data_IF_309334096990
#
_entry.id   IF_309334096990
#
_cell.length_a   1.000
_cell.length_b   1.000
_cell.length_c   1.000
_cell.angle_alpha   90.00
_cell.angle_beta   90.00
_cell.angle_gamma   90.00
#
_symmetry.space_group_name_H-M   'P 1'
#
loop_
_entity.id
_entity.type
_entity.pdbx_description
1 polymer ?
#
# COMPACT_ATOMS: atom_id res chain seq x y z
N UNK A 1 -1.64 22.65 -12.86
CA UNK A 1 -0.82 22.66 -11.87
C UNK A 1 -1.32 21.39 -11.41
N UNK A 2 -0.21 20.26 -11.25
CA UNK A 2 -0.34 18.94 -10.93
C UNK A 2 -0.85 18.97 -9.08
N UNK A 3 -1.13 17.47 -8.63
CA UNK A 3 -1.47 17.45 -7.45
C UNK A 3 -0.20 16.09 -6.89
N UNK A 4 0.68 16.52 -6.26
CA UNK A 4 1.44 15.20 -5.51
C UNK A 4 0.54 14.82 -4.87
N UNK A 5 0.28 13.87 -4.27
CA UNK A 5 -0.79 12.94 -3.29
C UNK A 5 0.02 11.81 -2.64
N UNK A 6 -0.15 12.45 -1.14
CA UNK A 6 0.69 11.94 -0.32
C UNK A 6 -0.36 11.03 0.89
N UNK A 7 -1.66 11.62 0.84
CA UNK A 7 -2.65 10.66 1.42
C UNK A 7 -3.02 9.88 1.12
N UNK A 8 -3.21 8.20 1.01
CA UNK A 8 -4.37 7.35 -0.03
C UNK A 8 -5.20 7.25 0.56
N UNK A 9 -5.65 7.21 2.27
CA UNK A 9 -6.74 7.45 2.54
C UNK A 9 -7.69 8.55 1.96
N UNK A 10 -7.64 9.88 1.02
CA UNK A 10 -8.33 10.57 0.05
C UNK A 10 -8.60 9.77 -0.83
N UNK A 11 -7.93 8.74 -1.76
CA UNK A 11 -8.30 7.98 -2.37
C UNK A 11 -9.63 6.75 -2.25
N UNK A 12 -8.97 6.43 -1.15
CA UNK A 12 -9.91 5.39 -0.48
C UNK A 12 -11.37 5.96 -0.01
N UNK A 13 -11.60 6.71 0.63
CA UNK A 13 -12.55 7.30 0.68
C UNK A 13 -13.28 8.00 -0.46
N UNK A 14 -12.36 8.69 -1.20
CA UNK A 14 -13.17 9.69 -1.84
C UNK A 14 -12.71 9.32 -3.79
N UNK A 15 -12.26 8.17 -4.26
CA UNK A 15 -11.43 8.32 -5.04
C UNK A 15 -12.68 8.35 -6.57
N UNK A 16 -13.64 8.10 -6.56
CA UNK A 16 -14.35 8.63 -7.93
C UNK A 16 -14.47 9.80 -7.80
N UNK A 17 -14.67 10.66 -6.42
CA UNK A 17 -15.22 11.98 -6.69
C UNK A 17 -13.86 13.05 -7.11
N UNK A 18 -12.53 12.69 -6.51
CA UNK A 18 -11.17 13.07 -6.99
C UNK A 18 -10.96 13.25 -8.08
N UNK A 19 -11.02 11.65 -9.08
CA UNK A 19 -10.73 11.03 -10.00
C UNK A 19 -11.57 12.13 -10.96
N UNK A 20 -12.69 12.65 -10.69
CA UNK A 20 -13.77 13.23 -11.74
C UNK A 20 -13.39 14.67 -11.40
N UNK A 21 -12.87 15.20 -10.39
CA UNK A 21 -13.32 16.69 -10.25
C UNK A 21 -11.27 16.65 -11.00
N UNK A 22 -10.73 15.99 -11.00
CA UNK A 22 -9.57 16.17 -11.48
C UNK A 22 -9.09 15.87 -13.27
N UNK A 23 -9.96 14.86 -13.55
CA UNK A 23 -9.86 14.65 -14.91
C UNK A 23 -10.10 16.04 -15.97
N UNK A 24 -9.09 15.43 -16.80
CA UNK A 24 -8.63 16.61 -17.63
C UNK A 24 -8.15 18.25 -17.28
N UNK A 25 -8.04 18.44 -15.97
CA UNK A 25 -7.62 19.42 -15.40
C UNK A 25 -6.11 19.31 -14.45
N UNK A 26 -6.04 18.53 -14.42
CA UNK A 26 -4.52 18.17 -13.45
C UNK A 26 -4.25 16.24 -13.46
N UNK A 27 -2.75 16.72 -13.22
CA UNK A 27 -2.06 15.15 -13.26
C UNK A 27 -2.61 14.93 -11.70
N UNK A 28 -2.57 13.55 -11.28
CA UNK A 28 -2.03 12.84 -9.76
C UNK A 28 -1.10 12.04 -9.97
N UNK A 29 -0.01 12.54 -9.04
CA UNK A 29 0.88 12.03 -8.70
C UNK A 29 0.64 11.15 -7.45
N UNK A 30 1.42 10.13 -7.72
CA UNK A 30 1.42 9.77 -6.27
C UNK A 30 2.81 9.39 -5.51
N UNK A 31 2.31 9.71 -4.28
CA UNK A 31 3.53 10.03 -3.35
C UNK A 31 4.43 8.48 -2.49
N UNK A 32 3.38 7.90 -2.49
CA UNK A 32 2.97 6.61 -1.94
C UNK A 32 4.19 5.68 -2.84
N UNK A 33 5.22 5.24 -2.02
CA UNK A 33 6.40 4.29 -2.55
C UNK A 33 5.99 3.54 -3.72
N UNK A 34 4.80 2.53 -3.54
CA UNK A 34 4.49 1.60 -4.37
C UNK A 34 4.19 2.28 -5.73
N UNK A 35 2.96 2.85 -5.59
CA UNK A 35 2.25 3.97 -6.57
C UNK A 35 3.06 4.64 -7.13
N UNK A 36 4.14 5.80 -6.64
CA UNK A 36 5.18 6.07 -7.40
C UNK A 36 6.61 4.86 -8.11
N UNK A 37 6.56 4.02 -7.74
CA UNK A 37 6.80 2.62 -8.72
C UNK A 37 6.42 2.63 -9.09
N UNK A 38 5.37 1.92 -9.83
CA UNK A 38 4.14 2.00 -10.50
C UNK A 38 4.21 2.78 -11.90
N UNK A 39 4.26 4.43 -11.68
CA UNK A 39 3.90 5.31 -12.20
C UNK A 39 5.25 5.25 -13.01
N UNK A 40 6.54 5.25 -12.33
CA UNK A 40 7.85 5.29 -12.79
C UNK A 40 8.31 3.57 -14.25
N UNK A 41 7.39 2.84 -13.53
CA UNK A 41 7.55 1.58 -14.25
C UNK A 41 6.77 1.54 -15.89
N UNK A 42 5.21 2.60 -15.49
CA UNK A 42 4.71 3.04 -16.55
C UNK A 42 5.76 4.00 -17.39
N UNK A 43 6.25 4.91 -17.21
CA UNK A 43 7.21 6.05 -17.73
C UNK A 43 7.65 5.39 -19.49
N UNK A 44 7.05 6.29 -20.64
CA UNK A 44 7.02 5.81 -22.02
C UNK A 44 6.51 4.31 -22.36
N UNK A 45 5.54 3.69 -21.84
CA UNK A 45 4.44 2.99 -21.83
C UNK A 45 3.28 3.13 -21.68
N UNK A 46 2.54 2.26 -22.96
CA UNK A 46 0.85 2.68 -22.51
C UNK A 46 0.06 1.41 -22.10
N UNK A 47 -0.59 2.00 -21.04
CA UNK A 47 -1.79 1.13 -19.80
C UNK A 47 -2.83 0.45 -20.38
N UNK A 48 -2.73 0.87 -21.58
CA UNK A 48 -3.63 -0.83 -22.02
C UNK A 48 -2.91 -1.66 -22.27
N UNK A 49 -1.63 -1.73 -22.08
CA UNK A 49 -0.54 -2.90 -22.31
C UNK A 49 -0.03 -3.61 -20.85
N UNK A 50 -0.43 -2.82 -19.99
CA UNK A 50 -0.83 -3.22 -18.57
C UNK A 50 -1.51 -4.80 -18.51
N UNK A 51 -0.54 -6.04 -18.43
CA UNK A 51 -1.51 -7.53 -17.56
C UNK A 51 -1.74 -7.10 -16.39
N UNK A 52 -0.93 -6.87 -15.30
CA UNK A 52 -1.11 -6.76 -14.21
C UNK A 52 0.18 -6.02 -13.51
N UNK A 53 -0.62 -5.24 -12.01
CA UNK A 53 0.08 -4.47 -10.84
C UNK A 53 0.37 -5.53 -10.48
N UNK A 54 1.76 -5.66 -9.86
CA UNK A 54 2.23 -6.53 -8.51
C UNK A 54 2.82 -5.53 -7.38
N UNK A 55 1.82 -4.98 -6.73
CA UNK A 55 2.01 -4.50 -5.17
C UNK A 55 3.08 -5.63 -4.41
N UNK A 56 3.87 -4.93 -4.21
CA UNK A 56 4.97 -5.36 -2.88
C UNK A 56 4.70 -4.84 -1.60
N UNK A 57 4.76 -5.72 -0.27
CA UNK A 57 4.60 -4.91 0.68
C UNK A 57 6.08 -5.68 1.64
N UNK A 58 6.45 -5.58 2.72
CA UNK A 58 7.53 -6.63 3.55
C UNK A 58 6.39 -7.18 4.21
N UNK A 59 5.43 -7.19 4.36
CA UNK A 59 4.58 -8.40 5.37
C UNK A 59 4.98 -8.14 6.71
N UNK A 60 5.29 -6.79 6.94
CA UNK A 60 5.20 -5.95 8.41
C UNK A 60 5.89 -7.10 9.81
N UNK A 61 5.81 -6.70 10.74
CA UNK A 61 6.58 -7.08 11.80
C UNK A 61 6.32 -8.83 11.85
N UNK A 62 4.89 -9.09 11.76
CA UNK A 62 4.41 -10.49 12.11
C UNK A 62 4.35 -11.29 10.98
N UNK A 63 5.08 -11.02 10.01
CA UNK A 63 5.08 -12.02 8.36
C UNK A 63 5.23 -13.32 9.27
N UNK A 64 6.76 -13.92 10.39
CA UNK A 64 6.68 -14.66 10.46
C UNK A 64 6.01 -15.87 11.81
N UNK A 65 5.41 -14.59 12.07
CA UNK A 65 4.35 -15.04 13.49
C UNK A 65 3.31 -16.15 13.25
N UNK A 66 3.22 -17.14 14.05
CA UNK A 66 1.76 -17.76 14.16
C UNK A 66 0.59 -17.32 14.82
N UNK A 67 -0.76 -17.33 13.95
CA UNK A 67 -2.35 -16.63 14.64
C UNK A 67 -1.97 -17.37 16.42
N UNK A 68 -1.50 -17.83 16.87
CA UNK A 68 -1.26 -17.75 18.32
C UNK A 68 -0.26 -16.30 19.09
N UNK A 69 0.31 -16.66 18.28
CA UNK A 69 1.50 -15.58 18.64
C UNK A 69 1.19 -13.88 18.42
N UNK A 70 0.06 -13.53 17.04
CA UNK A 70 -0.32 -12.28 16.87
C UNK A 70 -1.45 -12.28 18.15
N UNK A 71 -2.20 -12.93 18.27
CA UNK A 71 -3.05 -12.62 19.91
C UNK A 71 -2.48 -12.29 20.95
N UNK A 72 -1.18 -12.24 21.34
CA UNK A 72 -0.63 -11.44 22.43
C UNK A 72 0.66 -10.71 22.52
N UNK A 73 0.07 -10.06 20.81
CA UNK A 73 1.58 -8.89 20.61
C UNK A 73 1.23 -7.79 20.92
N UNK A 74 2.10 -7.49 21.52
CA UNK A 74 2.28 -6.01 22.41
C UNK A 74 2.30 -4.43 21.19
N UNK A 75 1.66 -3.39 21.94
CA UNK A 75 2.05 -2.13 20.77
C UNK A 75 3.16 -1.91 20.59
N UNK A 76 4.26 -2.28 21.26
CA UNK A 76 6.11 -2.27 21.06
C UNK A 76 6.25 -3.13 20.16
N UNK A 77 5.66 -3.99 20.15
CA UNK A 77 6.03 -5.36 18.58
C UNK A 77 5.34 -4.70 17.75
N UNK A 78 4.22 -4.32 17.38
CA UNK A 78 3.50 -4.10 16.41
C UNK A 78 3.90 -2.51 16.03
N UNK A 79 4.81 -1.32 16.93
CA UNK A 79 5.48 -0.56 16.28
C UNK A 79 6.68 -0.41 15.97
N UNK A 80 7.13 -1.98 15.97
CA UNK A 80 8.98 -2.23 15.44
C UNK A 80 8.66 -2.79 14.35
N UNK A 81 8.56 -2.10 13.51
CA UNK A 81 8.69 -2.17 11.78
C UNK A 81 9.71 -2.90 11.22
N UNK A 82 10.44 -4.05 9.90
CA UNK A 82 11.57 -4.51 10.14
C UNK A 82 12.39 -3.41 9.24
N UNK A 83 11.57 -2.64 8.42
CA UNK A 83 12.34 -1.87 7.30
C UNK A 83 12.29 -0.32 7.12
N UNK A 84 10.81 0.54 7.96
CA UNK A 84 10.86 1.60 7.96
C UNK A 84 10.27 2.72 9.11
N UNK A 85 10.59 3.63 9.16
CA UNK A 85 10.55 4.18 10.29
C UNK A 85 9.23 5.01 9.88
N UNK A 86 8.28 5.12 10.55
CA UNK A 86 6.90 5.43 10.23
C UNK A 86 6.21 5.72 11.61
N UNK A 87 4.98 6.95 11.10
CA UNK A 87 3.92 6.99 12.19
C UNK A 87 3.41 5.70 12.77
N UNK A 88 2.93 6.20 13.94
CA UNK A 88 2.34 5.01 14.63
C UNK A 88 0.99 4.23 13.85
N UNK A 89 0.50 5.32 13.13
CA UNK A 89 -1.20 4.75 12.32
C UNK A 89 -0.23 3.65 11.35
N UNK A 90 0.19 4.14 10.75
CA UNK A 90 0.76 3.51 9.08
C UNK A 90 1.97 2.23 9.76
N UNK A 91 2.17 2.03 10.98
CA UNK A 91 2.99 1.33 11.61
C UNK A 91 1.96 -0.40 12.01
N UNK A 92 0.65 0.22 12.75
CA UNK A 92 -0.03 -0.81 12.91
C UNK A 92 -0.62 -1.48 11.53
N UNK A 93 -1.39 -0.24 10.63
CA UNK A 93 -1.58 -0.59 9.32
C UNK A 93 -0.42 -1.55 8.95
N UNK A 94 0.59 -1.64 9.06
CA UNK A 94 1.99 -2.31 7.93
C UNK A 94 1.76 -3.93 9.05
N UNK A 95 1.42 -3.87 10.05
CA UNK A 95 1.29 -4.86 10.92
C UNK A 95 0.10 -6.05 10.42
N UNK A 96 -1.16 -5.45 10.74
CA UNK A 96 -2.04 -5.85 10.18
C UNK A 96 -2.30 -6.14 8.81
N UNK A 97 -1.37 -5.49 7.98
CA UNK A 97 -1.22 -5.64 6.02
C UNK A 97 -2.29 -4.63 5.53
N UNK A 98 -3.39 -4.07 6.36
CA UNK A 98 -4.54 -3.09 6.18
C UNK A 98 -3.38 -1.97 5.32
N UNK A 99 -2.62 -1.76 5.55
CA UNK A 99 -1.67 -0.59 4.78
C UNK A 99 -1.88 -0.85 3.13
N UNK A 100 -1.35 -2.43 2.98
CA UNK A 100 -1.63 -3.16 1.51
C UNK A 100 -3.36 -3.37 0.76
N UNK A 101 -3.59 -3.31 1.65
CA UNK A 101 -5.40 -3.10 1.58
C UNK A 101 -5.63 -1.61 1.11
N UNK A 102 -5.13 -0.93 1.54
CA UNK A 102 -5.43 0.67 0.84
C UNK A 102 -4.41 1.33 -0.31
N UNK A 103 -3.27 0.57 -0.40
CA UNK A 103 -3.07 0.92 -1.28
C UNK A 103 -3.10 0.09 -2.44
N UNK A 104 -3.84 -1.08 -2.58
CA UNK A 104 -4.71 -2.06 -3.66
C UNK A 104 -6.04 -1.13 -4.16
N UNK A 105 -6.84 -0.36 -2.91
CA UNK A 105 -7.52 0.31 -3.46
C UNK A 105 -7.02 1.86 -4.23
N UNK A 106 -6.13 2.02 -3.48
CA UNK A 106 -5.54 3.45 -4.13
C UNK A 106 -4.70 3.39 -5.82
N UNK A 107 -4.48 1.78 -5.69
CA UNK A 107 -3.88 1.33 -7.04
C UNK A 107 -5.04 1.28 -8.34
N UNK A 108 -6.39 0.67 -7.80
CA UNK A 108 -7.05 0.59 -8.70
C UNK A 108 -7.84 2.31 -8.96
N UNK A 109 -7.90 3.08 -7.72
CA UNK A 109 -8.15 4.47 -8.78
C UNK A 109 -7.05 5.00 -9.53
N UNK A 110 -6.22 5.40 -9.26
CA UNK A 110 -4.52 5.60 -9.86
C UNK A 110 -4.48 5.25 -11.27
N UNK A 111 -4.60 3.53 -11.24
CA UNK A 111 -4.50 3.14 -12.87
C UNK A 111 -5.36 2.12 -13.67
N UNK A 112 -6.72 2.04 -12.66
CA UNK A 112 -7.59 1.70 -13.62
C UNK A 112 -8.26 0.32 -12.82
N UNK A 113 -10.09 0.84 -12.79
CA UNK A 113 -10.57 -0.21 -11.78
C UNK A 113 -10.27 -1.44 -12.02
N UNK A 114 -10.12 -1.67 -14.20
CA UNK A 114 -10.28 -2.77 -14.34
C UNK A 114 -8.64 -3.56 -14.67
N UNK A 115 -8.13 -2.73 -14.41
CA UNK A 115 -6.46 -3.32 -13.88
C UNK A 115 -6.38 -4.07 -12.87
N UNK A 116 -6.39 -5.78 -13.23
CA UNK A 116 -5.92 -6.63 -12.01
C UNK A 116 -4.40 -6.13 -10.92
N UNK A 117 -4.52 -6.29 -10.09
CA UNK A 117 -3.88 -5.93 -8.67
C UNK A 117 -3.40 -7.08 -7.97
N UNK A 118 -1.69 -7.59 -8.15
CA UNK A 118 -1.55 -9.20 -6.71
C UNK A 118 -1.07 -8.04 -6.20
N UNK A 119 -1.21 -8.99 -5.00
CA UNK A 119 -0.35 -8.34 -4.12
C UNK A 119 0.43 -9.62 -3.43
N UNK A 120 2.02 -9.01 -3.26
CA UNK A 120 2.89 -9.91 -2.79
C UNK A 120 3.71 -9.48 -1.25
N UNK A 121 4.55 -10.40 -1.00
CA UNK A 121 5.52 -10.22 0.09
C UNK A 121 7.12 -10.57 -0.26
N UNK A 122 7.35 -9.28 -0.45
CA UNK A 122 8.79 -9.02 -0.46
C UNK A 122 9.49 -8.18 1.11
N UNK A 123 9.93 -8.85 1.87
CA UNK A 123 10.47 -8.86 3.50
C UNK A 123 11.76 -7.60 3.19
N UNK A 124 11.71 -7.61 1.94
CA UNK A 124 13.61 -6.88 2.32
C UNK A 124 12.95 -5.01 1.40
N UNK A 125 11.86 -5.38 1.14
CA UNK A 125 11.28 -3.98 0.55
C UNK A 125 12.00 -3.12 -0.56
N UNK A 126 12.91 -3.95 -1.25
CA UNK A 126 13.75 -2.83 -2.26
C UNK A 126 12.91 -2.69 -3.73
N UNK A 127 12.02 -4.15 -3.93
CA UNK A 127 11.29 -3.95 -5.02
C UNK A 127 10.22 -3.27 -4.82
N UNK A 128 9.92 -1.99 -4.89
CA UNK A 128 8.37 -1.50 -4.37
C UNK A 128 7.26 -1.55 -5.19
N UNK A 129 7.57 -1.99 -6.46
CA UNK A 129 6.20 -2.41 -7.33
C UNK A 129 6.75 -2.70 -8.64
N UNK A 130 6.11 -3.60 -9.40
CA UNK A 130 6.19 -4.00 -10.86
C UNK A 130 4.86 -4.09 -11.02
N UNK A 131 5.35 -3.83 -12.79
CA UNK A 131 4.06 -4.12 -13.49
C UNK A 131 4.55 -5.28 -14.48
N UNK A 132 3.58 -6.32 -14.97
CA UNK A 132 3.82 -7.38 -15.99
C UNK A 132 3.02 -6.82 -17.43
N UNK A 133 3.38 -6.96 -18.30
CA UNK A 133 3.24 -6.86 -19.54
C UNK A 133 2.37 -7.63 -19.89
N UNK A 134 1.47 -7.13 -21.09
CA UNK A 134 1.16 -8.31 -22.27
C UNK A 134 1.83 -9.11 -22.90
N UNK A 135 2.87 -8.83 -23.22
CA UNK A 135 4.28 -9.77 -24.15
C UNK A 135 4.52 -10.62 -22.41
N UNK A 136 4.21 -10.33 -21.32
CA UNK A 136 4.75 -10.85 -20.42
C UNK A 136 6.19 -10.52 -19.74
N UNK A 137 7.11 -9.49 -20.17
CA UNK A 137 7.88 -8.83 -19.65
C UNK A 137 7.58 -7.91 -18.34
N UNK A 138 8.46 -8.00 -16.90
CA UNK A 138 7.97 -7.51 -15.92
C UNK A 138 9.34 -6.03 -15.81
N UNK A 139 8.57 -5.02 -15.51
CA UNK A 139 8.97 -4.02 -15.08
C UNK A 139 9.11 -3.34 -13.79
N UNK A 140 10.05 -3.45 -12.73
CA UNK A 140 9.98 -3.32 -11.94
C UNK A 140 11.12 -2.09 -11.43
N UNK A 141 10.66 -0.90 -10.45
CA UNK A 141 11.21 0.02 -9.81
C UNK A 141 11.87 -0.23 -8.40
N UNK A 142 13.35 -0.40 -8.43
CA UNK A 142 14.07 -0.51 -7.12
C UNK A 142 14.37 0.42 -6.28
N UNK A 143 14.60 0.37 -5.19
CA UNK A 143 15.67 1.61 -4.36
C UNK A 143 15.96 1.27 -3.00
N UNK A 144 16.38 1.79 -2.06
CA UNK A 144 16.53 1.62 -0.68
C UNK A 144 15.46 2.28 -0.12
N UNK A 145 14.17 1.77 0.93
CA UNK A 145 13.57 1.88 1.24
C UNK A 145 13.80 3.45 1.99
N UNK A 146 13.48 4.72 0.97
CA UNK A 146 14.02 6.14 1.52
C UNK A 146 12.67 7.01 1.15
N UNK A 147 11.62 7.18 1.40
CA UNK A 147 10.56 8.37 1.31
C UNK A 147 11.13 9.56 0.43
N UNK A 148 12.23 10.08 0.85
CA UNK A 148 12.89 11.53 -0.03
C UNK A 148 12.41 10.83 -1.61
N UNK A 149 13.17 9.74 -2.09
CA UNK A 149 13.19 9.27 -3.43
C UNK A 149 12.05 9.64 -4.45
N UNK A 150 10.55 9.17 -4.09
CA UNK A 150 9.19 9.35 -4.64
C UNK A 150 8.95 10.23 -4.35
N UNK A 151 9.32 10.83 -3.35
CA UNK A 151 8.84 12.59 -3.04
C UNK A 151 9.50 13.57 -3.77
N UNK A 152 11.17 13.60 -4.18
CA UNK A 152 11.59 14.41 -5.08
C UNK A 152 10.94 14.02 -6.07
N UNK A 153 10.87 12.72 -6.58
CA UNK A 153 10.27 12.43 -8.14
C UNK A 153 8.75 13.10 -8.62
N UNK A 154 8.42 13.04 -7.37
CA UNK A 154 7.04 13.75 -7.45
C UNK A 154 6.50 15.10 -7.65
N UNK A 155 7.96 15.58 -7.09
CA UNK A 155 7.74 16.96 -6.92
C UNK A 155 8.49 17.28 -8.78
N UNK A 156 9.28 16.77 -9.15
CA UNK A 156 10.17 17.11 -10.29
C UNK A 156 9.37 16.61 -11.29
N UNK A 157 8.50 15.45 -11.53
CA UNK A 157 7.64 14.71 -12.61
C UNK A 157 7.54 15.54 -13.82
N UNK A 158 7.91 15.28 -15.08
CA UNK A 158 8.18 13.77 -15.26
C UNK A 158 10.11 13.53 -15.05
N UNK A 159 10.53 14.73 -14.85
CA UNK A 159 11.67 14.61 -14.96
C UNK A 159 12.67 14.21 -13.73
N UNK A 160 14.10 13.59 -14.07
CA UNK A 160 14.91 12.95 -12.44
C UNK A 160 15.87 14.64 -12.03
N UNK A 161 15.91 14.62 -11.37
CA UNK A 161 17.18 15.41 -10.53
C UNK A 161 18.09 14.68 -9.65
N UNK A 162 19.08 15.06 -9.82
CA UNK A 162 20.35 14.77 -9.11
C UNK A 162 20.01 14.92 -7.35
N UNK A 163 20.06 13.39 -6.82
CA UNK A 163 19.90 13.81 -5.32
C UNK A 163 21.01 13.21 -4.86
N UNK A 164 21.46 13.44 -3.20
CA UNK A 164 22.59 12.96 -2.37
C UNK A 164 21.49 11.61 -1.55
N UNK A 165 21.25 11.63 -1.80
CA UNK A 165 20.47 9.76 -1.11
C UNK A 165 21.33 8.99 -1.56
N UNK A 166 21.29 8.31 0.06
CA UNK A 166 21.91 7.05 -0.53
C UNK A 166 21.72 5.39 -1.56
N UNK A 167 22.37 5.19 -2.19
CA UNK A 167 22.47 4.15 -3.71
C UNK A 167 22.14 2.76 -2.79
N UNK A 168 21.06 1.94 -4.21
CA UNK A 168 21.19 0.84 -3.60
C UNK A 168 22.59 -0.26 -4.21
N UNK A 169 22.86 -1.00 -3.38
CA UNK A 169 23.99 -2.04 -3.56
C UNK A 169 23.71 -3.20 -4.24
N UNK A 170 23.39 -3.60 -5.26
CA UNK A 170 22.94 -4.72 -4.89
C UNK A 170 23.62 -6.38 -5.20
N UNK A 171 25.03 -5.77 -5.18
CA UNK A 171 26.05 -6.48 -4.52
C UNK A 171 26.08 -6.68 -3.00
N UNK A 172 26.02 -6.20 -2.29
CA UNK A 172 25.92 -6.40 -0.63
C UNK A 172 24.37 -6.60 -0.79
N UNK A 173 23.19 -6.46 -1.62
CA UNK A 173 22.00 -7.31 -1.14
C UNK A 173 21.91 -8.64 -1.66
N UNK A 174 22.57 -9.10 -2.54
CA UNK A 174 22.72 -10.55 -2.89
C UNK A 174 22.01 -11.29 -3.83
N UNK A 175 20.66 -11.04 -2.93
CA UNK A 175 19.45 -11.66 -2.91
C UNK A 175 18.02 -10.93 -2.58
N UNK A 176 16.89 -11.50 -3.48
CA UNK A 176 15.84 -10.63 -3.50
C UNK A 176 14.30 -11.96 -3.40
N UNK A 177 13.84 -11.86 -2.42
CA UNK A 177 12.70 -13.14 -1.97
C UNK A 177 10.77 -12.12 -2.06
N UNK A 178 10.18 -13.31 -2.83
CA UNK A 178 8.85 -12.81 -2.75
C UNK A 178 8.21 -14.07 -1.96
N UNK A 179 6.98 -13.95 -1.11
CA UNK A 179 6.24 -15.17 -0.85
C UNK A 179 4.44 -14.46 -1.03
N UNK A 180 3.84 -15.13 -1.57
CA UNK A 180 2.32 -15.21 -1.70
C UNK A 180 1.95 -14.78 -0.01
N UNK A 181 1.03 -13.27 0.37
CA UNK A 181 0.36 -12.96 1.21
C UNK A 181 -0.47 -14.07 1.81
N UNK A 182 -0.66 -14.20 3.52
CA UNK A 182 -1.54 -15.28 3.92
C UNK A 182 -3.00 -14.63 4.67
N UNK A 183 -3.72 -14.75 3.33
CA UNK A 183 -4.74 -13.90 3.71
C UNK A 183 -5.77 -14.12 5.10
N UNK A 184 -5.59 -15.76 5.18
CA UNK A 184 -6.54 -15.77 7.19
C UNK A 184 -5.49 -15.60 7.66
N UNK A 185 -4.45 -15.09 7.99
CA UNK A 185 -3.51 -14.73 9.02
C UNK A 185 -3.75 -13.02 8.69
N UNK A 186 -4.30 -12.16 7.87
CA UNK A 186 -3.44 -10.67 7.24
C UNK A 186 -4.84 -10.53 7.12
N UNK A 187 -6.38 -10.37 7.42
CA UNK A 187 -8.04 -10.77 6.77
C UNK A 187 -8.46 -9.62 5.92
N UNK A 188 -7.06 -8.36 6.60
CA UNK A 188 -7.64 -6.93 6.45
C UNK A 188 -7.19 -6.60 4.81
N UNK A 189 -5.82 -7.37 4.13
CA UNK A 189 -5.89 -7.39 2.59
C UNK A 189 -7.50 -7.63 2.03
N UNK A 190 -8.17 -8.82 2.36
CA UNK A 190 -9.44 -9.09 1.69
C UNK A 190 -10.54 -7.92 1.78
N UNK A 191 -10.40 -7.40 3.05
CA UNK A 191 -11.47 -6.92 3.74
C UNK A 191 -11.28 -5.34 2.71
N UNK A 192 -10.38 -4.97 2.76
CA UNK A 192 -10.17 -3.73 1.65
C UNK A 192 -10.66 -4.10 -0.37
N UNK A 193 -9.76 -5.38 -0.40
CA UNK A 193 -10.29 -5.68 -1.74
C UNK A 193 -11.83 -6.33 -1.95
N UNK A 194 -12.54 -6.37 -0.89
CA UNK A 194 -14.30 -6.68 -1.19
C UNK A 194 -15.20 -5.24 -0.55
N UNK A 195 -14.33 -4.52 0.30
CA UNK A 195 -14.70 -2.83 0.47
C UNK A 195 -15.00 -2.41 -1.24
N UNK A 196 -13.95 -2.36 -1.90
CA UNK A 196 -13.70 -1.80 -3.30
C UNK A 196 -14.85 -2.24 -4.46
N UNK A 197 -15.20 -4.04 -4.61
CA UNK A 197 -15.93 -4.66 -5.19
C UNK A 197 -17.14 -4.53 -4.94
N UNK A 198 -18.03 -3.80 -3.15
CA UNK A 198 -18.75 -3.57 -2.92
C UNK A 198 -19.15 -2.07 -3.41
N UNK A 199 -18.01 -1.39 -3.00
CA UNK A 199 -18.42 -0.05 -3.67
C UNK A 199 -18.89 1.28 -3.09
N UNK A 200 -19.73 2.02 -3.57
CA UNK A 200 -20.27 3.07 -3.17
C UNK A 200 -19.51 3.54 -1.30
N UNK A 201 -20.11 3.84 -0.55
CA UNK A 201 -19.23 3.76 0.71
C UNK A 201 -18.72 3.61 1.24
N UNK A 202 -18.52 2.13 0.53
CA UNK A 202 -17.81 0.98 1.58
C UNK A 202 -15.84 1.10 2.20
N UNK A 203 -15.56 1.36 0.76
CA UNK A 203 -14.11 1.81 1.52
C UNK A 203 -14.07 2.56 2.56
N UNK A 204 -15.14 3.54 2.45
CA UNK A 204 -14.94 4.96 3.44
C UNK A 204 -15.38 4.11 5.26
N UNK A 205 -16.23 3.64 5.07
CA UNK A 205 -16.14 2.94 6.03
C UNK A 205 -15.16 1.77 6.56
N UNK A 206 -14.87 0.88 5.94
CA UNK A 206 -13.34 0.22 6.02
C UNK A 206 -12.43 0.93 6.44
N UNK A 207 -12.20 2.77 6.06
CA UNK A 207 -11.49 3.07 6.39
C UNK A 207 -11.47 3.69 7.66
N UNK A 208 -12.58 4.37 8.15
CA UNK A 208 -12.97 5.25 9.15
C UNK A 208 -12.92 3.79 10.77
N UNK A 209 -13.37 2.74 10.04
CA UNK A 209 -13.12 1.58 11.46
C UNK A 209 -11.70 1.37 11.46
N UNK A 210 -10.96 1.30 10.50
CA UNK A 210 -9.94 1.36 11.05
C UNK A 210 -9.22 2.16 11.31
N UNK A 211 -9.50 3.57 11.28
CA UNK A 211 -9.00 4.81 11.79
C UNK A 211 -9.13 4.32 13.46
N UNK A 212 -10.37 4.09 14.38
CA UNK A 212 -10.77 3.74 15.41
C UNK A 212 -10.28 2.55 16.09
N UNK A 213 -9.84 1.62 15.32
CA UNK A 213 -9.75 0.45 15.77
C UNK A 213 -8.62 0.32 15.70
N UNK A 214 -7.38 0.50 15.13
CA UNK A 214 -6.22 1.13 15.37
C UNK A 214 -5.51 2.26 16.60
N UNK A 215 -6.81 3.35 16.53
CA UNK A 215 -6.49 4.22 17.76
C UNK A 215 -6.83 3.37 19.23
N UNK A 216 -7.86 2.61 19.07
CA UNK A 216 -8.04 1.61 20.42
C UNK A 216 -7.34 0.79 20.76
N UNK A 217 -6.49 0.23 19.54
CA UNK A 217 -5.29 -0.67 19.87
C UNK A 217 -4.10 0.39 20.73
N UNK A 218 -3.66 1.35 20.06
CA UNK A 218 -2.52 2.55 20.46
C UNK A 218 -3.27 3.01 22.02
N UNK A 219 -4.24 2.90 22.66
CA UNK A 219 -5.17 3.54 23.60
C UNK A 219 -5.26 1.92 24.68
N UNK A 220 -4.33 0.85 24.23
CA UNK A 220 -4.61 -0.55 24.98
C UNK A 220 -6.23 -0.72 25.09
N UNK A 221 -7.24 -0.20 24.41
CA UNK A 221 -8.20 -0.56 25.03
C UNK A 221 -8.73 -1.69 24.28
N UNK A 222 -8.35 -2.27 23.15
CA UNK A 222 -8.67 -3.53 22.86
C UNK A 222 -7.19 -4.20 22.09
N UNK A 223 -7.02 -5.49 22.24
CA UNK A 223 -5.82 -6.27 21.79
C UNK A 223 -5.73 -6.34 20.29
N UNK A 224 -4.43 -6.58 19.55
CA UNK A 224 -4.34 -6.40 18.43
C UNK A 224 -5.17 -7.27 17.39
N UNK A 225 -5.49 -8.60 18.02
CA UNK A 225 -6.32 -9.32 16.66
C UNK A 225 -7.68 -8.14 16.35
N UNK A 226 -8.27 -7.71 17.96
CA UNK A 226 -9.29 -7.19 17.54
C UNK A 226 -9.81 -6.03 16.74
N UNK A 227 -8.52 -5.45 15.81
CA UNK A 227 -8.65 -4.83 15.17
C UNK A 227 -9.41 -4.77 13.62
N UNK A 228 -9.20 -6.44 13.03
CA UNK A 228 -9.51 -6.80 12.22
C UNK A 228 -11.13 -7.30 12.35
N UNK A 229 -11.18 -7.63 14.11
CA UNK A 229 -12.71 -7.93 14.01
C UNK A 229 -13.38 -6.23 13.70
N UNK A 230 -13.21 -5.18 14.55
CA UNK A 230 -13.69 -4.18 14.90
C UNK A 230 -14.24 -3.92 13.17
N UNK A 231 -13.72 -3.46 12.47
CA UNK A 231 -13.27 -3.43 11.07
C UNK A 231 -14.51 -4.22 10.30
N UNK A 232 -14.48 -5.34 10.77
CA UNK A 232 -14.95 -6.33 9.97
C UNK A 232 -16.88 -6.30 10.37
N UNK A 233 -16.48 -5.96 11.55
CA UNK A 233 -17.92 -5.92 12.41
C UNK A 233 -18.52 -4.54 11.83
N UNK A 234 -18.53 -3.40 11.70
CA UNK A 234 -18.56 -1.99 10.65
C UNK A 234 -18.36 -2.57 9.46
N UNK A 235 -18.45 -3.15 8.80
CA UNK A 235 -18.45 -3.06 7.15
C UNK A 235 -20.04 -3.67 7.21
N UNK A 236 -20.23 -5.06 7.93
CA UNK A 236 -21.10 -5.69 8.20
C UNK A 236 -22.64 -4.99 8.41
N UNK A 237 -22.58 -4.14 9.96
CA UNK A 237 -23.28 -3.31 9.77
C UNK A 237 -24.18 -2.22 9.03
N UNK A 238 -23.05 -1.88 8.06
CA UNK A 238 -23.21 -0.91 7.54
C UNK A 238 -24.42 -1.33 6.21
N UNK A 239 -24.97 -0.44 5.75
CA UNK A 239 -26.37 -0.80 4.75
C UNK A 239 -26.40 0.57 3.87
#
# INVERSE_FOLDING_TARGET
KDLALANKETLVIAGELILRAAKNKINLIPIDSEHSAILQALNGEKKERIQKIILTGSGGPFRTFTKEQMANVTIKEALNHPNWTMGAKITIDSATMMNKGLEYIEAKWLFGLNTPVEIIVHPQSIVHSMIEFVDTSVIAQLGIPDMRVPIAYALTFPDRIECSFPTLNLSTIKQLTFEEPDYEKFPCIKMAQDSLEIGQSMPAVLNAANEVAVQAFLDEEIPFKNIAETIHMAMNNHK
#
